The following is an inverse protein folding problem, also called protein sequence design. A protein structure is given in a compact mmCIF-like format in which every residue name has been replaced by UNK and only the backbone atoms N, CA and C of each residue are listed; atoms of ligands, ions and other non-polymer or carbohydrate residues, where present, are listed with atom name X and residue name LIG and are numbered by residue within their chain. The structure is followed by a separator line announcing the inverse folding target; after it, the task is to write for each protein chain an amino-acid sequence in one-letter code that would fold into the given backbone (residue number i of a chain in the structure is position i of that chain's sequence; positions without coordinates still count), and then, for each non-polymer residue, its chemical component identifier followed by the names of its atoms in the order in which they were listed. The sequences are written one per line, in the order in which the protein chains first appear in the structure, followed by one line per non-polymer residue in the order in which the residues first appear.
data_IF_233670536864
#
_entry.id   IF_233670536864
#
_cell.length_a   1.000
_cell.length_b   1.000
_cell.length_c   1.000
_cell.angle_alpha   90.00
_cell.angle_beta   90.00
_cell.angle_gamma   90.00
#
_symmetry.space_group_name_H-M   'P 1'
#
loop_
_entity.id
_entity.type
_entity.pdbx_description
1 polymer ?
#
# COMPACT_ATOMS: atom_id res chain seq x y z
N UNK A 1 17.33 13.50 15.45
CA UNK A 1 15.62 13.61 16.08
C UNK A 1 15.31 14.96 15.69
N UNK A 2 14.30 14.81 16.17
CA UNK A 2 13.24 16.09 15.96
C UNK A 2 12.74 16.46 17.49
N UNK A 3 11.96 17.79 17.39
CA UNK A 3 11.71 17.66 19.18
C UNK A 3 10.36 18.37 18.83
N UNK A 4 9.35 18.10 18.85
CA UNK A 4 7.94 18.39 18.61
C UNK A 4 7.57 19.18 20.20
N UNK A 5 7.88 20.40 20.36
CA UNK A 5 7.88 21.49 20.95
C UNK A 5 6.17 22.08 21.44
N UNK A 6 5.38 22.03 19.87
CA UNK A 6 3.97 22.32 19.82
C UNK A 6 3.00 21.55 20.27
N UNK A 7 1.98 21.96 21.21
CA UNK A 7 1.08 20.21 21.74
C UNK A 7 0.53 19.84 21.20
N UNK A 8 -0.20 18.88 21.86
CA UNK A 8 -1.12 17.29 20.84
C UNK A 8 -2.47 18.38 20.90
N UNK A 9 -3.07 18.97 19.19
CA UNK A 9 -4.48 19.06 19.79
C UNK A 9 -5.20 18.29 18.39
N UNK A 10 -6.04 17.42 18.88
CA UNK A 10 -6.79 17.28 17.78
C UNK A 10 -7.57 18.13 16.57
N UNK A 11 -6.92 17.80 15.37
CA UNK A 11 -7.08 18.63 14.28
C UNK A 11 -6.87 19.55 13.84
N UNK A 12 -5.03 19.85 14.79
CA UNK A 12 -4.09 20.42 14.85
C UNK A 12 -2.62 19.83 14.39
N UNK A 13 -2.63 18.67 14.24
CA UNK A 13 -1.39 17.65 13.92
C UNK A 13 -0.34 18.58 12.91
N UNK A 14 -0.87 19.17 12.28
CA UNK A 14 -0.34 19.71 11.02
C UNK A 14 0.73 20.56 11.88
N UNK A 15 0.60 21.39 12.50
CA UNK A 15 0.74 22.42 13.28
C UNK A 15 2.55 22.01 14.09
N UNK A 16 2.00 20.97 14.65
CA UNK A 16 3.70 19.92 15.07
C UNK A 16 4.68 19.58 13.86
N UNK A 17 4.04 19.01 13.18
CA UNK A 17 4.71 17.98 11.86
C UNK A 17 5.11 19.05 10.63
N UNK A 18 4.26 20.02 9.99
CA UNK A 18 4.33 20.59 8.96
C UNK A 18 6.18 21.54 8.99
N UNK A 19 6.19 22.09 9.90
CA UNK A 19 7.55 22.41 9.61
C UNK A 19 8.52 22.03 9.68
N UNK A 20 8.74 20.62 9.95
CA UNK A 20 10.04 19.96 9.97
C UNK A 20 10.14 18.95 8.38
N UNK A 21 8.97 18.98 7.72
CA UNK A 21 8.30 18.57 7.09
C UNK A 21 8.96 19.62 5.41
N UNK A 22 8.55 20.91 5.79
CA UNK A 22 9.10 21.54 5.33
C UNK A 22 10.43 21.78 4.54
N UNK A 23 11.05 21.72 6.25
CA UNK A 23 12.42 21.94 6.69
C UNK A 23 12.93 20.74 6.01
N UNK A 24 12.82 19.72 5.79
CA UNK A 24 13.10 18.40 4.73
C UNK A 24 12.59 18.14 3.18
N UNK A 25 12.20 18.72 2.58
CA UNK A 25 11.79 19.41 1.61
C UNK A 25 13.04 20.22 1.14
N UNK A 26 13.12 21.35 1.71
CA UNK A 26 13.63 22.65 1.28
C UNK A 26 15.60 21.70 1.26
N UNK A 27 15.62 21.55 2.13
CA UNK A 27 17.27 21.10 2.33
C UNK A 27 17.18 19.91 1.47
N UNK A 28 16.27 19.31 0.76
CA UNK A 28 16.22 18.34 -0.35
C UNK A 28 16.86 19.56 -1.67
N UNK A 29 15.67 20.46 -1.77
CA UNK A 29 15.98 21.22 -2.58
C UNK A 29 17.01 22.18 -2.60
N UNK A 30 17.68 22.19 -2.14
CA UNK A 30 19.37 22.93 -1.57
C UNK A 30 20.50 21.74 -2.00
N UNK A 31 20.12 20.37 -1.95
CA UNK A 31 21.63 19.81 -2.13
C UNK A 31 21.49 18.69 -3.36
N UNK A 32 19.93 18.76 -3.27
CA UNK A 32 20.14 16.97 -4.40
C UNK A 32 18.86 17.93 -5.50
N UNK A 33 18.59 19.08 -6.16
CA UNK A 33 17.32 19.69 -6.60
C UNK A 33 16.98 19.08 -8.21
N UNK A 34 17.59 18.01 -8.88
CA UNK A 34 17.81 17.06 -9.48
C UNK A 34 16.43 15.52 -9.31
N UNK A 35 16.83 15.72 -7.75
CA UNK A 35 15.59 14.49 -7.14
C UNK A 35 14.45 14.80 -6.44
N UNK A 36 14.20 16.26 -6.70
CA UNK A 36 13.28 16.85 -6.21
C UNK A 36 11.83 16.23 -6.59
N UNK A 37 10.76 15.74 -5.53
CA UNK A 37 9.76 15.17 -6.06
C UNK A 37 9.15 15.92 -6.09
N UNK A 38 8.02 14.89 -7.54
CA UNK A 38 7.23 16.37 -8.68
C UNK A 38 5.82 16.31 -8.19
N UNK A 39 5.39 15.00 -6.93
CA UNK A 39 4.75 14.94 -6.02
C UNK A 39 5.04 13.91 -4.68
N UNK A 40 4.26 14.52 -3.73
CA UNK A 40 4.40 14.46 -2.35
C UNK A 40 3.32 13.19 -2.08
N UNK A 41 3.17 11.91 -1.19
CA UNK A 41 2.40 11.40 -0.92
C UNK A 41 2.51 11.41 0.48
N UNK A 42 1.61 11.77 1.35
CA UNK A 42 1.80 12.48 3.13
C UNK A 42 0.60 11.35 3.71
N UNK A 43 1.97 10.50 4.58
CA UNK A 43 0.42 9.44 5.83
C UNK A 43 -0.25 10.30 6.70
N UNK A 44 -1.18 10.40 6.34
CA UNK A 44 -2.17 11.90 6.59
C UNK A 44 -2.79 12.26 6.13
N UNK A 45 -4.18 13.11 6.51
CA UNK A 45 -5.33 13.64 5.28
C UNK A 45 -4.55 15.01 4.98
N UNK A 46 -5.31 15.23 3.69
CA UNK A 46 -5.51 16.76 3.13
C UNK A 46 -6.87 17.58 3.24
N UNK A 47 -7.83 17.47 2.72
CA UNK A 47 -8.96 17.97 2.44
C UNK A 47 -9.93 17.31 3.49
N UNK A 48 -10.11 15.77 3.58
CA UNK A 48 -10.36 14.96 4.38
C UNK A 48 -10.52 15.81 5.55
N UNK A 49 -10.73 16.72 6.35
CA UNK A 49 -10.13 17.11 7.76
C UNK A 49 -10.93 18.27 8.36
N UNK A 50 -11.33 18.32 9.73
CA UNK A 50 -12.73 19.13 10.08
C UNK A 50 -12.34 20.65 9.83
N UNK A 51 -11.30 21.15 9.05
CA UNK A 51 -11.25 22.24 8.60
C UNK A 51 -10.83 22.66 7.18
N UNK A 52 -10.85 21.35 6.15
CA UNK A 52 -10.70 21.14 4.68
C UNK A 52 -9.27 21.48 4.44
N UNK A 53 -8.41 21.51 5.74
CA UNK A 53 -6.90 21.59 6.11
C UNK A 53 -6.30 20.85 7.06
N UNK A 54 -5.86 19.22 6.27
CA UNK A 54 -4.88 18.24 7.09
C UNK A 54 -3.21 18.56 6.33
N UNK A 55 -2.77 17.80 7.47
CA UNK A 55 -1.23 17.80 7.17
C UNK A 55 -0.23 17.65 5.47
N UNK A 56 -0.97 17.38 4.64
CA UNK A 56 -1.08 17.21 2.88
C UNK A 56 -1.25 18.80 2.71
N UNK A 57 -2.32 19.32 2.96
CA UNK A 57 -2.79 20.75 2.36
C UNK A 57 -1.54 21.63 2.94
N UNK A 58 -1.33 21.56 4.34
CA UNK A 58 -0.25 22.65 4.95
C UNK A 58 0.97 22.12 3.90
N UNK A 59 1.69 20.97 4.17
CA UNK A 59 2.87 20.74 3.54
C UNK A 59 2.87 21.06 1.97
N UNK A 60 1.92 20.68 1.30
CA UNK A 60 1.99 21.23 -0.07
C UNK A 60 1.55 23.00 -0.32
N UNK A 61 1.11 23.47 0.34
CA UNK A 61 0.98 24.74 0.23
C UNK A 61 2.36 25.44 0.46
N UNK A 62 3.04 25.33 1.79
CA UNK A 62 4.07 25.97 2.01
C UNK A 62 5.42 25.60 1.45
N UNK A 63 5.72 24.41 0.71
CA UNK A 63 6.46 23.62 -0.13
C UNK A 63 6.74 24.14 -1.55
N UNK A 64 4.96 24.51 -1.80
CA UNK A 64 4.33 24.69 -3.49
C UNK A 64 4.89 23.66 -4.30
N UNK A 65 4.35 22.19 -3.19
CA UNK A 65 4.26 20.97 -4.62
C UNK A 65 3.24 20.03 -4.07
N UNK A 66 2.97 19.77 -5.25
CA UNK A 66 1.74 18.38 -5.50
C UNK A 66 1.53 17.36 -4.29
N UNK A 67 0.86 17.87 -3.84
CA UNK A 67 0.67 16.77 -2.19
C UNK A 67 -1.39 15.78 -2.36
N UNK A 68 -0.89 14.71 -1.71
CA UNK A 68 -1.94 13.71 -1.84
C UNK A 68 -1.96 13.04 -0.25
N UNK A 69 -3.12 13.35 0.51
CA UNK A 69 -3.10 12.78 1.69
C UNK A 69 -3.38 11.22 1.41
N UNK A 70 -2.89 10.60 2.32
CA UNK A 70 -2.87 9.02 2.43
C UNK A 70 -3.30 8.44 3.87
N UNK A 71 -4.49 8.70 4.04
CA UNK A 71 -4.74 8.25 5.55
C UNK A 71 -5.04 6.62 6.08
N UNK A 72 -4.29 5.98 6.32
CA UNK A 72 -4.73 4.47 6.71
C UNK A 72 -6.29 4.29 7.72
N UNK A 73 -6.99 5.23 7.96
CA UNK A 73 -8.28 4.79 8.58
C UNK A 73 -9.06 6.26 8.46
N UNK A 74 -10.36 6.18 8.55
CA UNK A 74 -11.50 7.20 8.11
C UNK A 74 -11.01 8.35 9.65
N UNK A 75 -11.04 9.47 8.84
CA UNK A 75 -11.30 10.71 10.04
C UNK A 75 -12.76 11.32 9.70
N UNK A 76 -13.30 11.10 11.26
CA UNK A 76 -14.59 11.14 11.02
C UNK A 76 -15.29 13.08 10.97
N UNK A 77 -16.08 13.29 10.14
CA UNK A 77 -16.15 14.86 9.83
C UNK A 77 -17.29 14.68 8.58
N UNK A 78 -17.62 16.18 9.13
CA UNK A 78 -18.99 16.47 7.96
C UNK A 78 -19.70 15.27 7.72
N UNK A 79 -20.40 14.36 8.60
CA UNK A 79 -21.18 13.39 8.45
C UNK A 79 -20.96 12.01 8.22
N UNK A 80 -19.15 12.15 7.69
CA UNK A 80 -18.54 10.91 7.30
C UNK A 80 -18.41 9.98 9.05
N UNK A 81 -18.59 8.83 9.00
CA UNK A 81 -18.92 7.28 10.14
C UNK A 81 -18.21 6.58 9.52
N UNK A 82 -17.76 5.29 10.26
CA UNK A 82 -16.96 4.12 10.69
C UNK A 82 -18.34 3.02 10.39
N UNK A 83 -19.50 3.74 10.10
CA UNK A 83 -20.85 3.10 10.61
C UNK A 83 -21.13 1.58 9.85
N UNK A 84 -22.25 1.19 10.05
CA UNK A 84 -23.04 -0.09 9.20
C UNK A 84 -22.89 0.16 7.68
N UNK A 85 -23.42 1.31 7.20
CA UNK A 85 -23.48 1.46 5.34
C UNK A 85 -21.78 1.59 5.13
N UNK A 86 -20.34 2.48 5.66
CA UNK A 86 -19.68 2.27 5.36
C UNK A 86 -18.83 1.13 5.71
N UNK A 87 -19.12 0.20 6.11
CA UNK A 87 -18.36 -0.98 6.41
C UNK A 87 -18.87 -1.92 5.39
N UNK A 88 -20.29 -1.47 5.01
CA UNK A 88 -21.11 -2.19 3.91
C UNK A 88 -20.50 -1.82 2.66
N UNK A 89 -20.33 -0.62 2.33
CA UNK A 89 -19.81 0.16 1.10
C UNK A 89 -17.89 -0.79 1.11
N UNK A 90 -17.56 -0.89 2.17
CA UNK A 90 -16.32 -1.52 2.16
C UNK A 90 -15.90 -2.52 1.83
N UNK A 91 -16.85 -3.77 2.24
CA UNK A 91 -17.36 -4.74 2.06
C UNK A 91 -17.51 -5.68 0.52
N UNK A 92 -18.03 -4.13 -0.63
CA UNK A 92 -17.83 -4.37 -2.10
C UNK A 92 -17.16 -3.93 -2.68
N UNK A 93 -15.53 -3.68 -2.07
CA UNK A 93 -14.64 -3.66 -2.92
C UNK A 93 -13.93 -4.57 -2.68
N UNK A 94 -13.62 -5.73 -4.28
CA UNK A 94 -13.69 -6.78 -4.75
C UNK A 94 -12.29 -6.92 -4.83
N UNK A 95 -11.29 -6.24 -5.91
CA UNK A 95 -10.19 -5.86 -6.98
C UNK A 95 -9.32 -4.84 -5.70
N UNK A 96 -7.71 -4.99 -6.47
CA UNK A 96 -7.13 -3.81 -6.09
C UNK A 96 -7.07 -2.57 -7.21
N UNK A 97 -7.65 -1.23 -6.44
CA UNK A 97 -7.79 -0.05 -7.08
C UNK A 97 -9.46 0.29 -6.96
N UNK A 98 -10.40 -0.86 -6.77
CA UNK A 98 -11.42 -0.33 -6.44
C UNK A 98 -11.52 0.69 -5.51
N UNK A 99 -12.61 1.50 -5.82
CA UNK A 99 -12.94 2.97 -5.03
C UNK A 99 -14.33 2.92 -4.69
N UNK A 100 -14.70 3.93 -3.81
CA UNK A 100 -16.01 4.90 -3.64
C UNK A 100 -16.11 5.97 -3.09
N UNK A 101 -16.37 7.48 -3.73
CA UNK A 101 -16.37 8.55 -2.49
C UNK A 101 -16.81 8.75 -1.08
N UNK A 102 -16.06 9.61 -0.67
CA UNK A 102 -16.63 9.93 0.81
C UNK A 102 -16.90 11.46 0.88
N UNK A 103 -18.27 11.25 0.25
CA UNK A 103 -19.27 11.89 0.30
C UNK A 103 -19.59 12.61 1.87
N UNK A 104 -19.61 13.97 2.25
CA UNK A 104 -19.92 14.44 3.62
C UNK A 104 -21.12 14.95 3.61
N UNK A 105 -21.86 15.24 4.58
CA UNK A 105 -23.60 16.01 4.91
C UNK A 105 -23.80 16.79 4.55
N UNK A 106 -22.41 17.92 4.23
CA UNK A 106 -22.43 19.01 3.03
C UNK A 106 -23.09 19.18 1.80
N UNK A 107 -23.01 17.33 1.44
CA UNK A 107 -22.60 17.23 -0.06
C UNK A 107 -21.13 17.16 -1.07
N UNK A 108 -20.05 17.10 -0.09
CA UNK A 108 -18.96 17.83 -0.51
C UNK A 108 -18.18 16.00 -0.60
N UNK A 109 -17.62 15.81 -1.62
CA UNK A 109 -16.70 14.89 -1.97
C UNK A 109 -15.62 15.27 -1.01
N UNK A 110 -15.31 15.06 0.07
CA UNK A 110 -13.65 15.17 0.71
C UNK A 110 -12.70 14.21 0.58
N UNK A 111 -12.95 12.99 -0.12
CA UNK A 111 -11.84 12.00 -0.44
C UNK A 111 -12.63 10.68 -1.39
N UNK A 112 -11.50 9.62 -1.37
CA UNK A 112 -12.12 8.40 -1.55
C UNK A 112 -11.49 7.06 -0.65
N UNK A 113 -12.55 6.26 -0.54
CA UNK A 113 -12.26 4.98 0.17
C UNK A 113 -11.36 3.95 -0.86
N UNK A 114 -10.29 3.46 -0.92
CA UNK A 114 -9.54 3.06 -2.08
C UNK A 114 -8.94 1.71 -1.61
N UNK A 115 -9.42 0.63 -2.09
CA UNK A 115 -8.89 -1.01 -1.94
C UNK A 115 -7.28 -1.10 -2.74
N UNK A 116 -6.81 -0.43 -2.11
CA UNK A 116 -5.64 -0.36 -2.61
C UNK A 116 -4.21 -1.72 -2.89
N UNK A 117 -4.57 -2.75 -2.65
CA UNK A 117 -3.91 -4.34 -3.17
C UNK A 117 -4.92 -4.99 -2.71
N UNK A 118 -5.00 -6.12 -3.77
CA UNK A 118 -6.01 -7.36 -3.13
C UNK A 118 -5.70 -7.84 -2.06
N UNK A 119 -4.39 -8.47 -1.41
CA UNK A 119 -3.77 -8.99 -0.47
C UNK A 119 -4.44 -8.10 1.36
N UNK A 120 -5.04 -7.45 0.83
CA UNK A 120 -5.73 -6.73 2.12
C UNK A 120 -7.39 -6.28 2.30
N UNK A 121 -8.37 -6.29 2.90
CA UNK A 121 -9.63 -5.50 3.04
C UNK A 121 -9.54 -4.27 3.75
N UNK A 122 -8.49 -3.46 4.11
CA UNK A 122 -8.91 -2.37 4.70
C UNK A 122 -8.29 -1.24 3.79
N UNK A 123 -9.42 -0.42 3.29
CA UNK A 123 -8.79 0.38 2.78
C UNK A 123 -7.88 1.70 3.03
N UNK A 124 -7.29 2.69 2.22
CA UNK A 124 -6.77 3.72 2.75
C UNK A 124 -7.61 4.86 2.09
N UNK A 125 -7.62 6.04 2.87
CA UNK A 125 -8.27 7.16 2.70
C UNK A 125 -7.72 8.31 1.84
N UNK A 126 -8.03 8.52 0.77
CA UNK A 126 -7.24 9.22 0.37
C UNK A 126 -7.98 10.95 -0.12
N UNK A 127 -7.15 11.91 0.11
CA UNK A 127 -7.56 12.90 0.51
C UNK A 127 -6.67 14.23 -0.83
N UNK A 128 -7.05 15.54 -1.57
CA UNK A 128 -6.45 16.03 -1.91
C UNK A 128 -5.41 16.98 -1.01
N UNK A 129 -4.35 17.25 -1.37
CA UNK A 129 -3.62 17.88 -0.22
C UNK A 129 -3.64 19.22 -1.26
N UNK A 130 -2.53 19.51 -2.30
CA UNK A 130 -2.42 20.45 -2.66
C UNK A 130 -1.89 20.08 -4.49
N UNK A 131 -2.59 21.21 -5.16
CA UNK A 131 -2.04 20.89 -6.79
C UNK A 131 -2.86 19.91 -7.49
N UNK A 132 -3.56 19.17 -6.89
CA UNK A 132 -3.62 18.00 -7.41
C UNK A 132 -5.24 17.44 -7.67
N UNK A 133 -5.95 16.76 -8.19
CA UNK A 133 -7.15 16.51 -8.34
C UNK A 133 -7.51 15.38 -7.40
N UNK A 134 -9.00 15.11 -6.96
CA UNK A 134 -9.04 13.88 -6.18
C UNK A 134 -8.94 12.00 -6.95
N UNK A 135 -9.26 12.45 -8.53
CA UNK A 135 -8.81 11.33 -9.42
C UNK A 135 -7.07 10.87 -9.57
N UNK A 136 -6.63 11.78 -10.02
CA UNK A 136 -5.19 11.64 -10.05
C UNK A 136 -4.54 11.16 -9.00
N UNK A 137 -5.00 12.16 -7.64
CA UNK A 137 -4.81 11.58 -6.50
C UNK A 137 -4.83 10.12 -6.30
N UNK A 138 -6.26 9.16 -6.14
CA UNK A 138 -6.66 8.06 -6.09
C UNK A 138 -5.28 6.79 -7.29
N UNK A 139 -5.73 7.38 -8.27
CA UNK A 139 -5.06 7.22 -9.38
C UNK A 139 -3.61 6.95 -9.46
N UNK A 140 -3.04 7.88 -8.61
CA UNK A 140 -1.50 7.44 -8.44
C UNK A 140 -1.38 7.05 -7.25
N UNK A 141 -2.15 6.92 -6.03
CA UNK A 141 -1.95 6.21 -4.83
C UNK A 141 -2.18 4.66 -5.44
N UNK A 142 -3.21 4.47 -5.94
CA UNK A 142 -3.16 2.57 -6.18
C UNK A 142 -1.61 2.28 -6.76
N UNK A 143 -1.35 3.29 -7.76
CA UNK A 143 -0.09 3.16 -9.04
C UNK A 143 1.29 2.91 -8.34
N UNK A 144 1.19 3.59 -6.93
CA UNK A 144 2.32 3.21 -5.91
C UNK A 144 2.48 2.18 -4.91
N UNK A 145 1.44 1.19 -5.09
CA UNK A 145 0.69 -0.06 -3.97
C UNK A 145 1.72 -0.93 -4.62
N UNK A 146 2.83 -1.21 -4.00
CA UNK A 146 3.20 -2.48 -4.07
C UNK A 146 3.08 -3.56 -3.36
N UNK A 147 2.41 -3.09 -2.17
CA UNK A 147 1.67 -3.45 -0.60
C UNK A 147 -0.11 -2.26 -0.68
N UNK A 148 -0.79 -3.15 0.95
CA UNK A 148 -1.51 -2.04 1.47
C UNK A 148 -1.38 -0.85 1.48
N UNK A 149 0.10 -0.11 1.70
CA UNK A 149 0.62 0.99 1.99
C UNK A 149 1.15 1.46 0.96
N UNK A 150 0.92 2.41 0.32
CA UNK A 150 2.13 3.30 -1.06
C UNK A 150 3.74 3.28 -1.08
N UNK A 151 4.15 2.39 -1.58
CA UNK A 151 5.91 2.79 -1.24
C UNK A 151 6.11 3.29 -1.13
N UNK A 152 6.31 4.82 -0.99
CA UNK A 152 7.00 6.54 -0.68
C UNK A 152 6.68 6.11 0.58
N UNK A 153 5.20 6.29 0.87
CA UNK A 153 4.94 6.50 2.61
C UNK A 153 5.43 4.87 3.51
N UNK A 154 5.44 4.12 3.01
CA UNK A 154 5.73 2.76 3.98
C UNK A 154 7.24 3.06 3.70
N UNK A 155 8.25 3.59 3.18
CA UNK A 155 9.86 3.72 3.00
C UNK A 155 9.97 4.46 3.40
N UNK A 156 9.16 6.13 3.70
CA UNK A 156 9.58 7.03 5.29
C UNK A 156 9.42 6.21 6.24
N UNK A 157 8.23 5.28 6.45
CA UNK A 157 7.44 4.69 7.60
C UNK A 157 8.49 3.30 8.91
N UNK A 158 9.22 3.46 7.64
CA UNK A 158 10.33 1.76 8.06
C UNK A 158 11.58 3.10 8.38
N UNK A 159 12.26 3.92 7.58
CA UNK A 159 13.28 4.73 8.12
C UNK A 159 13.49 5.53 9.38
N UNK A 160 11.78 6.30 9.45
CA UNK A 160 11.37 6.77 10.56
C UNK A 160 11.66 5.92 11.71
N UNK A 161 11.04 4.79 11.83
CA UNK A 161 11.35 3.77 13.17
C UNK A 161 12.90 3.29 12.89
N UNK A 162 13.56 3.56 11.78
CA UNK A 162 14.96 2.42 11.88
C UNK A 162 15.38 3.73 12.85
N UNK A 163 15.52 4.92 12.35
CA UNK A 163 16.25 5.96 12.68
C UNK A 163 15.75 6.20 14.64
N UNK A 164 14.40 6.02 14.75
CA UNK A 164 14.34 6.18 16.21
C UNK A 164 14.99 4.92 16.78
N UNK A 165 14.86 4.03 16.54
CA UNK A 165 15.46 2.58 17.31
C UNK A 165 16.99 2.86 17.33
N UNK A 166 18.28 2.93 16.16
CA UNK A 166 19.57 3.59 16.21
C UNK A 166 19.87 4.79 17.23
N UNK A 167 18.90 5.72 17.51
CA UNK A 167 19.26 6.90 17.98
C UNK A 167 18.62 6.88 19.79
N UNK A 168 18.31 6.13 20.20
CA UNK A 168 17.22 5.34 21.16
C UNK A 168 18.17 4.20 21.37
N UNK A 169 19.12 3.37 20.88
CA UNK A 169 20.18 2.57 21.40
C UNK A 169 19.03 1.14 21.87
N UNK A 170 18.05 1.35 20.76
CA UNK A 170 17.09 -0.65 20.79
C UNK A 170 17.88 -1.44 19.96
N UNK A 171 17.88 -2.17 20.14
CA UNK A 171 18.54 -3.83 19.24
C UNK A 171 18.36 -3.16 17.92
N UNK A 172 19.43 -3.55 16.85
CA UNK A 172 19.20 -3.56 15.68
C UNK A 172 18.75 -5.03 15.14
N UNK A 173 18.06 -4.42 14.12
CA UNK A 173 17.62 -5.46 13.25
C UNK A 173 18.62 -6.82 12.48
N UNK A 174 18.27 -7.95 13.37
CA UNK A 174 19.56 -9.42 13.82
C UNK A 174 19.29 -9.61 11.49
N UNK A 175 20.80 -9.38 11.40
CA UNK A 175 20.87 -10.29 10.03
C UNK A 175 20.37 -11.10 10.41
N UNK A 176 20.11 -12.08 9.19
CA UNK A 176 20.07 -13.74 9.52
C UNK A 176 21.28 -14.23 8.83
N UNK A 177 22.57 -14.23 9.63
CA UNK A 177 23.93 -15.03 9.50
C UNK A 177 23.19 -16.67 9.01
N UNK A 178 23.51 -16.88 7.47
CA UNK A 178 23.30 -17.85 6.94
C UNK A 178 23.85 -18.85 7.91
N UNK A 179 23.94 -19.84 8.80
CA UNK A 179 24.34 -20.80 9.90
C UNK A 179 25.06 -21.69 9.17
N UNK A 180 26.56 -21.79 9.43
CA UNK A 180 27.55 -22.54 8.89
C UNK A 180 27.10 -23.93 8.23
N UNK A 181 27.61 -24.67 7.23
CA UNK A 181 27.20 -25.88 6.73
C UNK A 181 28.18 -27.07 7.94
N UNK A 182 26.91 -27.66 8.34
CA UNK A 182 28.01 -28.64 9.06
C UNK A 182 28.30 -29.73 8.94
N UNK A 183 29.62 -30.09 9.07
CA UNK A 183 30.99 -30.64 8.47
C UNK A 183 30.02 -32.43 9.07
N UNK A 184 29.69 -33.47 8.66
CA UNK A 184 29.42 -34.63 8.52
C UNK A 184 30.73 -35.82 8.91
N UNK A 185 30.81 -36.07 9.97
CA UNK A 185 32.39 -36.88 10.20
C UNK A 185 31.77 -38.12 9.34
N UNK A 186 32.78 -38.64 8.30
CA UNK A 186 32.74 -40.03 7.61
C UNK A 186 33.13 -40.98 8.78
N UNK A 187 32.37 -42.27 7.95
CA UNK A 187 32.17 -43.41 8.79
C UNK A 187 33.12 -44.22 8.10
N UNK A 188 33.20 -45.78 8.13
CA UNK A 188 33.35 -46.43 7.03
C UNK A 188 33.87 -47.86 7.68
N UNK A 189 34.41 -49.06 7.01
CA UNK A 189 33.41 -49.93 6.61
C UNK A 189 33.03 -50.97 6.54
N UNK A 190 32.67 -52.20 6.00
CA UNK A 190 32.22 -53.56 6.65
C UNK A 190 30.87 -53.08 6.90
N UNK A 191 29.89 -54.21 6.87
CA UNK A 191 30.70 -55.95 5.71
C UNK A 191 28.83 -55.93 4.86
N UNK A 192 29.07 -56.94 3.87
CA UNK A 192 27.63 -57.50 2.98
C UNK A 192 27.44 -59.13 3.92
N UNK A 193 26.46 -59.62 3.28
CA UNK A 193 25.42 -59.75 2.37
C UNK A 193 24.15 -59.87 2.78
N UNK A 194 22.67 -60.32 1.81
CA UNK A 194 22.06 -61.14 1.49
C UNK A 194 20.68 -61.04 0.69
N UNK A 195 20.52 -62.07 0.17
CA UNK A 195 19.87 -61.37 -1.76
C UNK A 195 18.32 -61.62 -1.80
N UNK A 196 17.43 -61.79 -3.31
CA UNK A 196 16.49 -61.77 -3.24
C UNK A 196 15.30 -62.63 -3.41
N UNK A 197 13.74 -62.47 -4.21
CA UNK A 197 13.56 -61.82 -5.37
C UNK A 197 12.72 -60.71 -5.28
N UNK A 198 11.91 -59.65 -5.99
CA UNK A 198 11.27 -59.71 -7.35
C UNK A 198 10.09 -60.08 -7.38
N UNK A 199 8.87 -59.47 -8.42
CA UNK A 199 9.25 -59.17 -9.67
C UNK A 199 9.10 -57.66 -9.84
N UNK A 200 8.17 -56.80 -10.74
CA UNK A 200 8.65 -57.24 -12.20
C UNK A 200 8.14 -55.87 -13.18
N UNK A 201 7.43 -56.05 -14.56
CA UNK A 201 7.00 -55.32 -15.25
C UNK A 201 5.51 -55.25 -15.36
N UNK A 202 5.52 -53.29 -16.56
CA UNK A 202 4.91 -53.10 -17.30
C UNK A 202 3.95 -53.75 -18.45
N UNK A 203 3.27 -53.26 -19.12
CA UNK A 203 3.18 -52.65 -20.31
C UNK A 203 2.21 -51.32 -20.25
N UNK A 204 2.05 -50.46 -21.55
CA UNK A 204 1.31 -49.03 -22.19
C UNK A 204 0.02 -50.18 -22.66
N UNK A 205 -1.03 -49.48 -23.14
CA UNK A 205 -1.68 -48.91 -24.54
C UNK A 205 -2.93 -48.43 -25.07
N UNK A 206 -3.00 -47.40 -25.22
CA UNK A 206 -3.97 -46.95 -26.53
C UNK A 206 -5.06 -46.59 -26.34
N UNK A 207 -5.59 -45.57 -27.15
CA UNK A 207 -7.32 -45.36 -27.00
C UNK A 207 -8.28 -45.86 -28.42
N UNK A 208 -9.62 -45.38 -28.84
CA UNK A 208 -9.71 -44.52 -29.39
C UNK A 208 -11.53 -43.80 -29.38
N UNK A 209 -11.68 -42.92 -29.89
CA UNK A 209 -12.79 -42.10 -29.81
C UNK A 209 -13.75 -42.97 -30.91
N UNK A 210 -14.69 -41.90 -31.66
CA UNK A 210 -15.23 -40.63 -31.71
C UNK A 210 -16.63 -40.46 -31.80
N UNK A 211 -17.05 -39.51 -31.96
CA UNK A 211 -18.26 -38.68 -32.54
C UNK A 211 -19.10 -37.19 -31.32
N UNK A 212 -19.03 -35.93 -32.30
CA UNK A 212 -19.76 -35.37 -33.40
C UNK A 212 -21.31 -34.81 -32.76
N UNK A 213 -21.76 -34.28 -33.12
CA UNK A 213 -21.59 -32.58 -33.78
C UNK A 213 -21.51 -31.68 -32.71
N UNK A 214 -22.36 -30.68 -32.80
CA UNK A 214 -22.79 -29.80 -34.15
C UNK A 214 -22.17 -28.14 -34.05
N UNK A 215 -23.45 -27.21 -34.50
CA UNK A 215 -23.13 -26.02 -35.07
C UNK A 215 -23.31 -24.87 -33.86
N UNK A 216 -22.81 -23.17 -34.83
CA UNK A 216 -23.12 -22.36 -34.08
C UNK A 216 -23.71 -21.09 -35.34
N UNK A 217 -24.46 -20.14 -35.20
CA UNK A 217 -25.01 -19.60 -36.33
C UNK A 217 -24.18 -18.11 -36.44
N UNK A 218 -23.83 -17.12 -37.15
CA UNK A 218 -22.94 -16.09 -37.67
C UNK A 218 -23.91 -15.35 -37.06
N UNK A 219 -23.83 -13.71 -37.52
CA UNK A 219 -24.48 -12.74 -37.16
C UNK A 219 -24.96 -12.18 -37.99
N UNK A 220 -26.10 -11.30 -37.68
CA UNK A 220 -26.63 -10.21 -38.50
C UNK A 220 -26.61 -8.71 -37.54
N UNK A 221 -26.56 -7.85 -37.69
CA UNK A 221 -26.87 -6.70 -39.35
C UNK A 221 -28.18 -5.68 -38.62
N UNK A 222 -28.13 -4.82 -38.91
CA UNK A 222 -28.97 -3.71 -39.13
C UNK A 222 -30.11 -3.27 -37.90
N UNK A 223 -31.10 -2.67 -37.63
CA UNK A 223 -31.44 -1.42 -38.04
C UNK A 223 -31.30 -0.16 -37.13
N UNK A 224 -31.26 1.37 -37.96
CA UNK A 224 -31.50 2.12 -37.31
C UNK A 224 -31.13 3.04 -35.97
#
# INVERSE_FOLDING_TARGET
MVRLTAPYLPGFLAFREAPFLVDAVQRLREREPGLLPQVLLVDGNGVLHPRGFGVACHLGVLADLPCVGVAKQLLQVDGLENDALHRSKVRLLRAGGDLFPLTGDSGAVLGAALRSHEGSTKPLYVSVGHRVSLEVAVRLTHSCCRFRVPEPVRQADIRSRDHIRRSLGGPGPQQESRSQEAQRPEVGPEQSPEEPPGEGRSPKARSPGPRTHAEAPGPGAQEQ
#
